data_IF_986555634652
#
_entry.id   IF_986555634652
#
_cell.length_a   1.000
_cell.length_b   1.000
_cell.length_c   1.000
_cell.angle_alpha   90.00
_cell.angle_beta   90.00
_cell.angle_gamma   90.00
#
_symmetry.space_group_name_H-M   'P 1'
#
loop_
_entity.id
_entity.type
_entity.pdbx_description
1 polymer ?
#
# COMPACT_ATOMS: atom_id res chain seq x y z
N UNK A 1 -9.47 17.28 -0.50
CA UNK A 1 -9.75 18.31 0.25
C UNK A 1 -10.51 17.66 1.60
N UNK A 2 -10.10 18.39 3.11
CA UNK A 2 -10.48 18.18 3.50
C UNK A 2 -11.27 19.67 4.53
N UNK A 3 -11.87 19.78 4.95
CA UNK A 3 -12.52 21.16 5.41
C UNK A 3 -12.47 20.79 6.80
N UNK A 4 -11.17 21.48 7.43
CA UNK A 4 -10.94 21.27 9.03
C UNK A 4 -11.32 22.95 9.83
N UNK A 5 -11.57 22.33 11.08
CA UNK A 5 -11.94 23.67 11.78
C UNK A 5 -10.39 24.38 12.42
N UNK A 6 -10.18 25.33 11.50
CA UNK A 6 -8.43 26.18 11.85
C UNK A 6 -8.97 27.16 12.77
N UNK A 7 -8.39 27.45 14.15
CA UNK A 7 -8.38 28.62 14.79
C UNK A 7 -10.07 29.54 14.83
N UNK A 8 -10.84 28.43 14.50
CA UNK A 8 -12.57 28.68 14.65
C UNK A 8 -12.77 28.70 13.45
N UNK A 9 -12.24 28.97 12.17
CA UNK A 9 -12.12 28.98 11.09
C UNK A 9 -12.61 27.81 10.05
N UNK A 10 -13.12 27.83 8.93
CA UNK A 10 -13.32 26.78 8.23
C UNK A 10 -12.30 26.68 6.95
N UNK A 11 -10.90 25.90 6.94
CA UNK A 11 -10.44 26.41 6.12
C UNK A 11 -10.60 24.87 5.12
N UNK A 12 -10.12 24.98 3.72
CA UNK A 12 -10.25 23.77 3.50
C UNK A 12 -8.74 23.51 2.97
N UNK A 13 -8.16 22.03 3.87
CA UNK A 13 -7.03 21.80 3.88
C UNK A 13 -6.82 20.92 2.60
N UNK A 14 -5.88 20.84 1.68
CA UNK A 14 -5.57 20.39 0.80
C UNK A 14 -5.22 18.82 0.96
N UNK A 15 -5.82 17.88 0.98
CA UNK A 15 -4.89 16.65 1.29
C UNK A 15 -3.74 16.29 0.21
N UNK A 16 -2.87 16.68 0.59
CA UNK A 16 -1.63 16.24 -0.52
C UNK A 16 -1.42 14.97 -0.76
N UNK A 17 -0.34 14.13 -1.37
CA UNK A 17 -0.60 12.77 -1.66
C UNK A 17 0.92 12.57 -2.52
N UNK A 18 2.18 12.11 -1.61
CA UNK A 18 3.44 11.68 -2.98
C UNK A 18 2.72 9.91 -3.06
N UNK A 19 2.33 9.56 -4.76
CA UNK A 19 2.30 8.43 -5.03
C UNK A 19 3.59 7.95 -5.66
N UNK A 20 3.65 6.07 -5.08
CA UNK A 20 4.41 5.45 -5.40
C UNK A 20 3.74 4.40 -6.10
N UNK A 21 4.15 3.49 -6.90
CA UNK A 21 3.62 2.48 -7.94
C UNK A 21 4.21 1.77 -8.59
N UNK A 22 4.25 0.38 -8.11
CA UNK A 22 4.84 -0.71 -9.56
C UNK A 22 3.77 -1.16 -10.32
N UNK A 23 4.45 -1.64 -11.34
CA UNK A 23 3.26 -2.10 -12.58
C UNK A 23 4.46 -3.45 -13.81
N UNK A 24 3.68 -4.03 -14.34
CA UNK A 24 4.20 -4.65 -15.48
C UNK A 24 5.70 -5.74 -14.73
N UNK A 25 5.80 -6.03 -13.43
CA UNK A 25 7.19 -6.90 -13.43
C UNK A 25 7.97 -5.88 -12.73
N UNK A 26 8.45 -5.04 -13.63
CA UNK A 26 10.29 -4.84 -12.64
C UNK A 26 10.05 -3.02 -12.25
N UNK A 27 8.76 -2.70 -13.25
CA UNK A 27 9.07 -0.68 -13.41
C UNK A 27 8.03 -0.35 -11.98
N UNK A 28 8.79 0.35 -11.18
CA UNK A 28 8.74 1.33 -10.08
C UNK A 28 8.74 2.49 -10.40
N UNK A 29 8.00 3.34 -9.59
CA UNK A 29 8.01 4.81 -9.38
C UNK A 29 7.92 5.06 -7.94
N UNK A 30 9.41 5.55 -7.51
CA UNK A 30 9.14 5.74 -5.80
C UNK A 30 8.25 7.49 -5.48
N UNK A 31 8.22 7.76 -4.26
CA UNK A 31 6.82 8.73 -3.86
C UNK A 31 7.76 10.36 -3.93
N UNK A 32 9.21 10.33 -4.43
CA UNK A 32 10.10 11.14 -4.99
C UNK A 32 10.11 11.36 -6.65
N UNK A 33 9.76 10.52 -7.05
CA UNK A 33 9.37 10.65 -8.26
C UNK A 33 10.40 9.72 -9.68
N UNK A 34 11.43 9.16 -9.30
CA UNK A 34 12.61 8.81 -9.40
C UNK A 34 11.87 7.21 -10.08
N UNK A 35 12.11 6.93 -11.16
CA UNK A 35 11.75 5.81 -11.95
C UNK A 35 13.04 4.43 -12.00
N UNK A 36 12.84 3.15 -11.61
CA UNK A 36 13.80 2.56 -11.57
C UNK A 36 13.11 0.75 -12.60
N UNK A 37 13.96 0.17 -12.80
CA UNK A 37 13.80 -1.43 -12.87
C UNK A 37 14.32 -2.11 -11.33
N UNK A 38 13.63 -3.53 -11.07
CA UNK A 38 13.98 -4.23 -10.35
C UNK A 38 13.74 -5.20 -10.60
N UNK A 39 14.05 -6.61 -10.76
CA UNK A 39 13.76 -7.66 -11.43
C UNK A 39 14.11 -8.99 -10.33
N UNK A 40 13.50 -8.82 -8.74
CA UNK A 40 14.00 -9.79 -8.05
C UNK A 40 12.46 -10.72 -7.57
N UNK A 41 12.80 -12.01 -7.56
CA UNK A 41 11.83 -12.94 -7.01
C UNK A 41 11.61 -12.97 -5.30
N UNK A 42 12.10 -12.06 -4.67
CA UNK A 42 11.86 -12.57 -3.38
C UNK A 42 10.97 -11.27 -2.60
N UNK A 43 10.57 -11.15 -1.11
CA UNK A 43 9.89 -10.62 -0.49
C UNK A 43 10.27 -8.95 -0.42
N UNK A 44 9.51 -8.06 -0.61
CA UNK A 44 10.69 -6.71 -0.61
C UNK A 44 9.13 -5.48 -0.10
N UNK A 45 10.09 -4.81 0.81
CA UNK A 45 9.37 -4.16 1.27
C UNK A 45 9.29 -2.53 0.48
N UNK A 46 7.83 -2.36 0.43
CA UNK A 46 7.96 -0.57 -0.66
C UNK A 46 7.68 0.28 -0.08
N UNK A 47 7.06 0.05 1.13
CA UNK A 47 7.01 0.96 2.21
C UNK A 47 7.37 0.86 3.87
N UNK A 48 7.90 1.44 4.69
CA UNK A 48 7.80 1.26 5.87
C UNK A 48 7.90 2.83 6.46
N UNK A 49 7.88 2.89 7.98
CA UNK A 49 8.15 3.55 9.21
C UNK A 49 10.13 3.35 9.14
N UNK A 50 11.09 4.13 9.06
CA UNK A 50 12.47 3.88 8.64
C UNK A 50 12.96 4.50 10.58
N UNK A 51 12.29 5.21 11.04
CA UNK A 51 12.78 5.60 12.35
C UNK A 51 11.63 5.57 13.55
N UNK A 52 10.90 4.60 13.43
CA UNK A 52 9.86 4.06 14.22
C UNK A 52 10.00 5.02 15.56
N UNK A 53 9.02 5.99 15.73
CA UNK A 53 8.68 6.68 17.63
C UNK A 53 7.39 6.51 17.97
N UNK A 54 7.09 6.92 19.03
CA UNK A 54 5.41 6.31 19.46
C UNK A 54 4.29 7.54 18.65
N UNK A 55 5.05 8.37 18.03
CA UNK A 55 4.77 9.46 17.64
C UNK A 55 3.08 9.32 16.14
N UNK A 56 4.50 8.20 15.19
CA UNK A 56 3.99 7.54 13.83
C UNK A 56 3.54 6.24 14.18
N UNK A 57 2.63 5.84 13.17
CA UNK A 57 1.89 4.49 12.74
C UNK A 57 2.79 3.42 12.35
N UNK A 58 3.08 2.73 13.14
CA UNK A 58 3.44 1.14 12.73
C UNK A 58 2.80 0.24 11.82
N UNK A 59 3.41 0.55 10.56
CA UNK A 59 2.40 -0.24 9.51
C UNK A 59 4.19 -0.78 8.44
N UNK A 60 3.79 -1.44 7.89
CA UNK A 60 4.53 -2.13 6.56
C UNK A 60 3.78 -2.43 5.30
N UNK A 61 3.97 -1.96 3.83
CA UNK A 61 3.50 -2.59 2.83
C UNK A 61 4.65 -3.28 2.18
N UNK A 62 4.20 -4.90 1.82
CA UNK A 62 5.47 -5.60 1.43
C UNK A 62 4.47 -6.41 -0.23
N UNK A 63 5.64 -6.75 -1.16
CA UNK A 63 5.40 -7.33 -2.29
C UNK A 63 6.32 -8.15 -2.00
N UNK A 64 5.15 -9.44 -2.53
CA UNK A 64 5.95 -10.66 -2.53
C UNK A 64 6.20 -11.17 -4.17
N UNK A 65 7.06 -10.98 -4.82
CA UNK A 65 7.55 -11.44 -6.31
C UNK A 65 7.69 -13.03 -6.29
N UNK A 66 7.04 -13.36 -7.16
CA UNK A 66 7.71 -14.80 -7.69
C UNK A 66 7.72 -14.79 -9.57
N UNK A 67 8.85 -16.30 -9.53
CA UNK A 67 9.43 -16.37 -10.48
C UNK A 67 8.22 -16.34 -11.48
N UNK A 68 7.99 -16.05 -13.10
CA UNK A 68 7.01 -16.91 -14.13
C UNK A 68 7.83 -17.85 -14.64
N UNK A 69 7.45 -19.16 -14.66
CA UNK A 69 7.72 -19.84 -15.68
C UNK A 69 7.61 -19.50 -17.08
N UNK A 70 8.39 -19.63 -18.56
CA UNK A 70 8.41 -19.18 -19.44
C UNK A 70 8.07 -17.59 -19.73
N UNK A 71 8.07 -17.13 -19.12
CA UNK A 71 7.47 -15.53 -19.45
C UNK A 71 9.21 -14.95 -20.20
N UNK A 72 8.90 -13.94 -21.17
CA UNK A 72 9.77 -12.62 -20.64
C UNK A 72 10.08 -11.89 -19.60
N UNK A 73 8.95 -11.56 -18.92
CA UNK A 73 9.33 -11.15 -17.40
C UNK A 73 10.10 -12.14 -16.44
N UNK A 74 10.57 -11.33 -15.98
CA UNK A 74 11.76 -12.02 -14.73
C UNK A 74 10.82 -12.35 -13.41
N UNK A 75 9.76 -11.84 -12.96
CA UNK A 75 8.87 -11.92 -11.91
C UNK A 75 7.54 -11.07 -11.60
N UNK A 76 6.44 -11.70 -11.27
CA UNK A 76 5.36 -11.11 -11.35
C UNK A 76 4.71 -10.70 -9.58
N UNK A 77 3.79 -10.39 -9.58
CA UNK A 77 3.45 -9.79 -7.99
C UNK A 77 2.75 -11.58 -7.72
N UNK A 78 3.22 -12.17 -6.74
CA UNK A 78 2.69 -13.35 -6.34
C UNK A 78 1.20 -12.84 -5.34
N UNK A 79 1.77 -11.69 -4.39
CA UNK A 79 0.47 -11.08 -3.51
C UNK A 79 1.23 -9.75 -2.59
N UNK A 80 -0.13 -9.13 -2.43
CA UNK A 80 0.68 -7.86 -1.51
C UNK A 80 0.37 -8.18 0.21
N UNK A 81 1.05 -7.93 1.21
CA UNK A 81 0.88 -7.94 2.31
C UNK A 81 0.95 -6.13 2.88
N UNK A 82 0.51 -6.51 3.88
CA UNK A 82 -0.13 -4.70 4.51
C UNK A 82 0.20 -5.42 6.13
N UNK A 83 0.94 -4.82 7.05
CA UNK A 83 1.13 -5.02 8.25
C UNK A 83 0.87 -3.46 9.11
N UNK A 84 -0.58 -3.44 9.79
CA UNK A 84 -0.88 -2.70 10.46
C UNK A 84 -1.15 -3.35 12.14
N UNK A 85 -0.25 -2.48 12.99
CA UNK A 85 -0.33 -2.46 14.62
C UNK A 85 -0.45 -4.84 14.64
N UNK A 86 -1.40 -5.07 15.33
CA UNK A 86 -1.10 -6.49 15.04
C UNK A 86 -1.97 -7.21 14.14
N UNK A 87 -2.72 -6.30 13.30
CA UNK A 87 -3.12 -7.08 11.44
C UNK A 87 -2.63 -7.26 10.57
N UNK A 88 -2.70 -8.41 9.76
CA UNK A 88 -1.56 -8.40 8.74
C UNK A 88 -3.17 -9.12 7.33
N UNK A 89 -2.66 -8.21 6.30
CA UNK A 89 -3.68 -8.20 5.54
C UNK A 89 -2.99 -8.66 4.02
N UNK A 90 -3.22 -9.98 3.40
CA UNK A 90 -2.52 -10.74 2.07
C UNK A 90 -3.79 -10.72 1.55
N UNK A 91 -3.43 -9.89 0.13
CA UNK A 91 -4.62 -10.08 -0.88
C UNK A 91 -3.56 -10.87 -2.11
N UNK A 92 -3.68 -12.16 -2.23
CA UNK A 92 -3.10 -12.68 -3.74
C UNK A 92 -3.30 -12.53 -4.86
N UNK A 93 -2.39 -12.76 -5.89
CA UNK A 93 -2.68 -12.47 -7.11
C UNK A 93 -4.11 -13.54 -7.93
N UNK A 94 -4.78 -13.30 -8.01
CA UNK A 94 -6.37 -13.83 -8.93
C UNK A 94 -6.96 -14.49 -8.17
N UNK A 95 -7.24 -13.43 -6.83
CA UNK A 95 -7.45 -13.84 -5.46
C UNK A 95 -8.92 -12.89 -5.63
N UNK A 96 -9.71 -12.08 -6.38
CA UNK A 96 -10.02 -10.91 -6.45
C UNK A 96 -11.26 -10.64 -4.71
N UNK A 97 -11.28 -10.22 -4.87
CA UNK A 97 -12.20 -9.76 -4.00
C UNK A 97 -12.19 -10.55 -2.25
N UNK A 98 -11.27 -11.50 -2.51
CA UNK A 98 -11.09 -12.17 -1.42
C UNK A 98 -9.60 -11.95 -0.60
N UNK A 99 -9.54 -12.01 0.69
CA UNK A 99 -8.03 -11.50 1.48
C UNK A 99 -7.86 -12.14 2.37
N UNK A 100 -6.59 -12.72 2.99
CA UNK A 100 -6.37 -13.28 4.62
C UNK A 100 -6.09 -12.36 5.42
N UNK A 101 -6.96 -12.14 6.06
CA UNK A 101 -6.53 -11.56 7.69
C UNK A 101 -6.16 -12.28 8.38
N UNK A 102 -4.94 -12.44 9.20
CA UNK A 102 -4.23 -12.89 10.31
C UNK A 102 -4.19 -14.47 9.53
N UNK A 103 -3.77 -14.66 8.18
CA UNK A 103 -4.01 -15.95 7.93
C UNK A 103 -5.47 -16.50 7.48
N UNK A 104 -6.67 -16.30 7.82
CA UNK A 104 -7.92 -16.35 7.52
C UNK A 104 -8.49 -15.66 6.78
N UNK A 105 -9.27 -16.28 6.01
CA UNK A 105 -9.94 -16.08 4.66
C UNK A 105 -10.76 -14.89 4.84
N UNK A 106 -11.46 -13.81 4.28
CA UNK A 106 -12.19 -12.82 4.09
C UNK A 106 -12.47 -12.24 3.07
N UNK A 107 -13.38 -12.19 2.53
CA UNK A 107 -14.34 -11.73 1.60
C UNK A 107 -14.22 -9.79 1.72
N UNK A 108 -14.41 -9.23 0.93
CA UNK A 108 -14.27 -7.84 0.78
C UNK A 108 -16.05 -7.06 0.61
N UNK A 109 -16.76 -6.47 1.62
CA UNK A 109 -15.43 -5.25 1.82
C UNK A 109 -15.29 -5.95 3.66
N UNK A 110 -14.19 -5.33 4.35
CA UNK A 110 -13.97 -5.35 5.59
C UNK A 110 -13.54 -4.56 5.89
N UNK A 111 -14.14 -3.97 7.35
CA UNK A 111 -13.33 -3.07 8.30
C UNK A 111 -12.66 -3.59 9.81
N UNK A 112 -11.45 -3.27 10.19
CA UNK A 112 -11.11 -4.11 11.07
C UNK A 112 -10.63 -2.72 12.37
N UNK A 113 -9.82 -3.28 13.21
CA UNK A 113 -9.77 -2.03 13.94
C UNK A 113 -10.22 -0.93 14.51
N UNK A 114 -12.11 -1.11 14.80
CA UNK A 114 -12.84 -0.20 15.03
C UNK A 114 -12.62 0.65 13.27
N UNK A 115 -12.45 0.26 12.28
CA UNK A 115 -12.45 1.18 11.19
C UNK A 115 -11.08 1.93 10.58
N UNK A 116 -10.27 1.78 11.83
CA UNK A 116 -8.95 1.74 11.29
C UNK A 116 -8.35 1.32 10.30
N UNK A 117 -8.58 0.10 9.42
CA UNK A 117 -8.57 -0.13 8.42
C UNK A 117 -9.25 -0.90 7.72
N UNK A 118 -9.86 -0.39 6.32
CA UNK A 118 -11.06 -0.26 5.81
C UNK A 118 -10.44 -1.34 4.05
N UNK A 119 -11.10 -2.40 4.08
CA UNK A 119 -10.44 -2.69 2.86
C UNK A 119 -11.55 -3.08 1.97
N UNK A 120 -11.76 -2.73 0.42
CA UNK A 120 -13.07 -2.79 -0.43
C UNK A 120 -12.83 -2.69 -1.44
N UNK A 121 -13.73 -3.37 -2.52
CA UNK A 121 -13.71 -3.47 -4.06
C UNK A 121 -14.01 -1.98 -4.68
N UNK A 122 -12.98 -1.03 -5.24
CA UNK A 122 -12.86 -0.15 -6.16
C UNK A 122 -12.70 -0.23 -7.31
N UNK A 123 -13.94 -0.84 -8.28
CA UNK A 123 -13.86 -1.36 -9.42
C UNK A 123 -12.66 -2.66 -10.07
N UNK A 124 -11.71 -2.66 -10.77
CA UNK A 124 -10.61 -3.42 -11.02
C UNK A 124 -9.89 -3.25 -9.74
N UNK A 125 -9.63 -2.70 -8.85
CA UNK A 125 -8.67 -2.40 -7.88
C UNK A 125 -9.35 -2.50 -6.32
N UNK A 126 -8.76 -3.71 -5.38
CA UNK A 126 -8.81 -3.51 -4.36
C UNK A 126 -8.13 -2.38 -3.85
N UNK A 127 -9.03 -1.58 -2.79
CA UNK A 127 -8.45 -0.16 -2.24
C UNK A 127 -8.26 -0.42 -0.30
N UNK A 128 -7.70 -0.48 -0.06
CA UNK A 128 -6.89 -0.18 1.39
C UNK A 128 -6.53 1.03 1.66
N UNK A 129 -7.59 1.61 2.91
CA UNK A 129 -7.38 2.43 3.91
C UNK A 129 -6.97 2.74 5.12
N UNK A 130 -5.92 3.09 5.30
CA UNK A 130 -5.45 3.50 6.72
C UNK A 130 -5.68 4.64 7.51
N UNK A 131 -6.55 4.81 8.94
CA UNK A 131 -6.85 5.70 9.51
C UNK A 131 -5.87 7.34 9.43
N UNK A 132 -4.90 6.59 8.99
CA UNK A 132 -3.69 7.87 9.12
C UNK A 132 -3.92 8.64 7.40
N UNK A 133 -4.42 8.01 6.43
CA UNK A 133 -4.93 8.26 5.62
C UNK A 133 -4.22 7.83 4.07
N UNK A 134 -2.87 6.88 4.85
CA UNK A 134 -2.52 5.44 3.56
C UNK A 134 -3.66 5.16 3.15
N UNK A 135 -3.55 4.87 1.24
CA UNK A 135 -3.62 4.41 0.61
C UNK A 135 -3.24 3.46 -0.04
N UNK A 136 -3.80 1.93 -0.04
CA UNK A 136 -3.05 1.04 -1.31
C UNK A 136 -4.01 0.79 -2.43
N UNK A 137 -3.70 0.88 -3.30
CA UNK A 137 -4.68 0.20 -3.95
C UNK A 137 -3.82 -1.47 -4.87
N UNK A 138 -4.68 -2.12 -5.55
CA UNK A 138 -4.05 -3.40 -5.73
C UNK A 138 -5.26 -4.15 -6.99
N UNK A 139 -4.68 -4.35 -8.20
CA UNK A 139 -5.37 -4.61 -9.48
C UNK A 139 -5.41 -6.13 -9.58
N UNK A 140 -5.10 -6.85 -8.01
CA UNK A 140 -5.26 -8.29 -8.37
C UNK A 140 -4.57 -9.36 -9.14
N UNK A 141 -3.33 -8.43 -9.87
CA UNK A 141 -2.37 -8.38 -10.83
C UNK A 141 -1.23 -8.12 -11.00
N UNK A 142 -0.90 -7.09 -11.41
CA UNK A 142 0.96 -6.90 -11.90
C UNK A 142 1.00 -5.46 -11.00
N UNK A 143 -0.18 -4.78 -11.01
CA UNK A 143 -0.14 -3.25 -10.47
C UNK A 143 -0.53 -2.72 -9.15
N UNK A 144 0.35 -2.51 -8.23
CA UNK A 144 0.41 -1.71 -7.30
C UNK A 144 0.40 -0.17 -7.37
N UNK A 145 -0.21 0.67 -6.08
CA UNK A 145 -0.15 2.05 -6.10
C UNK A 145 -0.33 2.38 -4.37
N UNK A 146 0.70 3.10 -4.17
CA UNK A 146 0.42 3.79 -2.73
C UNK A 146 0.59 4.91 -2.59
N UNK A 147 -0.38 5.73 -1.99
CA UNK A 147 -0.39 6.99 -1.60
C UNK A 147 -0.48 7.57 -0.25
N UNK A 148 0.74 8.16 -0.27
CA UNK A 148 1.46 8.18 1.10
C UNK A 148 0.47 9.95 1.61
N UNK A 149 0.18 10.36 2.63
CA UNK A 149 -0.40 11.63 2.86
C UNK A 149 1.28 12.13 3.46
N UNK A 150 1.46 13.98 3.38
CA UNK A 150 2.17 14.32 3.14
C UNK A 150 2.74 14.52 4.77
N UNK A 151 2.04 14.20 5.54
CA UNK A 151 2.56 14.15 7.18
C UNK A 151 3.01 12.79 7.52
N UNK A 152 3.72 12.31 6.58
CA UNK A 152 4.63 10.74 6.67
C UNK A 152 5.82 10.54 5.62
N UNK A 153 5.89 12.24 4.74
CA UNK A 153 7.33 12.67 4.13
C UNK A 153 8.09 12.32 4.32
N UNK A 154 9.37 12.09 3.90
CA UNK A 154 10.69 11.92 5.12
C UNK A 154 10.89 11.16 5.69
N UNK A 155 9.74 10.70 6.20
CA UNK A 155 9.92 9.21 7.35
C UNK A 155 10.04 8.01 7.65
N UNK A 156 9.50 7.87 5.44
CA UNK A 156 9.16 6.49 5.18
C UNK A 156 10.60 6.02 4.41
N UNK A 157 10.63 4.77 4.14
CA UNK A 157 11.70 4.30 3.75
C UNK A 157 11.22 2.36 2.83
N UNK A 158 12.24 1.88 1.76
CA UNK A 158 12.04 1.11 1.52
C UNK A 158 12.10 1.43 0.05
N UNK A 159 11.35 0.23 -1.19
CA UNK A 159 11.58 0.41 -2.86
C UNK A 159 10.80 1.81 -2.90
N UNK A 160 9.89 2.39 -2.71
CA UNK A 160 9.27 3.19 -2.95
C UNK A 160 10.12 4.73 -2.31
N UNK A 161 11.00 4.99 -2.03
CA UNK A 161 12.06 5.84 -1.50
C UNK A 161 11.25 6.61 0.19
N UNK A 162 11.55 8.10 0.37
CA UNK A 162 11.31 9.06 1.10
C UNK A 162 10.21 10.28 0.94
#
# INVERSE_FOLDING_TARGET
ERCDMVDGLPECVQETFSTCWLAGGPHYRSFDGKTFDFMGTCTYTLTTICNPDSSLPAFSVEVKKEEKENSRVVSSIGSITIRVDNITVTAAQSENGLVRVNNHRSHLPISLSHGKLRIHQKGKFMLIQLNFNLKVLYNWDDHVVIKLPATLSGKVCGMCGN
#
